data_IF_551729393060
#
_entry.id   IF_551729393060
#
_cell.length_a   1.000
_cell.length_b   1.000
_cell.length_c   1.000
_cell.angle_alpha   90.00
_cell.angle_beta   90.00
_cell.angle_gamma   90.00
#
_symmetry.space_group_name_H-M   'P 1'
#
loop_
_entity.id
_entity.type
_entity.pdbx_description
1 polymer ?
#
# COMPACT_ATOMS: atom_id res chain seq x y z
N UNK A 1 16.98 -29.20 -14.46
CA UNK A 1 15.59 -28.80 -14.46
C UNK A 1 14.93 -28.78 -12.99
N UNK A 2 15.93 -29.08 -12.05
CA UNK A 2 15.46 -28.70 -10.47
C UNK A 2 15.12 -27.42 -10.01
N UNK A 3 16.41 -27.03 -10.12
CA UNK A 3 16.87 -25.80 -9.74
C UNK A 3 15.53 -24.54 -10.40
N UNK A 4 15.00 -24.55 -11.25
CA UNK A 4 14.06 -23.75 -11.49
C UNK A 4 12.29 -23.57 -10.95
N UNK A 5 12.31 -24.98 -10.59
CA UNK A 5 10.92 -24.92 -10.02
C UNK A 5 11.38 -24.71 -8.51
N UNK A 6 12.25 -24.46 -8.29
CA UNK A 6 12.38 -23.66 -6.43
C UNK A 6 12.11 -22.48 -6.55
N UNK A 7 12.82 -21.91 -7.42
CA UNK A 7 12.64 -20.62 -7.52
C UNK A 7 10.73 -19.89 -7.86
N UNK A 8 10.50 -20.54 -8.66
CA UNK A 8 9.15 -19.99 -8.96
C UNK A 8 8.15 -20.56 -8.06
N UNK A 9 8.28 -21.37 -7.18
CA UNK A 9 7.46 -21.91 -5.89
C UNK A 9 7.89 -20.71 -4.91
N UNK A 10 9.12 -20.42 -4.82
CA UNK A 10 9.58 -19.60 -3.62
C UNK A 10 8.79 -18.29 -3.85
N UNK A 11 9.12 -17.77 -4.92
CA UNK A 11 8.52 -16.71 -5.27
C UNK A 11 6.90 -16.27 -5.00
N UNK A 12 5.94 -17.69 -5.51
CA UNK A 12 4.60 -17.62 -5.42
C UNK A 12 4.19 -17.85 -3.68
N UNK A 13 4.72 -18.55 -2.73
CA UNK A 13 5.13 -18.37 -1.82
C UNK A 13 5.44 -17.08 -0.78
N UNK A 14 6.76 -16.39 -0.93
CA UNK A 14 6.89 -14.58 -0.77
C UNK A 14 6.17 -13.84 -0.98
N UNK A 15 5.32 -13.87 -2.24
CA UNK A 15 4.21 -13.08 -3.06
C UNK A 15 2.70 -13.03 -1.72
N UNK A 16 2.60 -14.99 -1.54
CA UNK A 16 1.58 -14.69 -0.98
C UNK A 16 1.75 -14.66 0.18
N UNK A 17 2.49 -15.01 1.27
CA UNK A 17 3.10 -14.53 2.43
C UNK A 17 3.19 -12.72 2.82
N UNK A 18 3.55 -12.08 1.67
CA UNK A 18 3.44 -10.60 1.80
C UNK A 18 1.88 -10.32 1.19
N UNK A 19 1.24 -10.70 0.86
CA UNK A 19 -0.29 -10.19 0.95
C UNK A 19 -0.93 -10.76 2.20
N UNK A 20 -0.93 -11.76 2.51
CA UNK A 20 -1.56 -12.21 4.16
C UNK A 20 -0.77 -10.81 5.52
N UNK A 21 0.25 -10.68 5.40
CA UNK A 21 0.49 -9.37 6.23
C UNK A 21 0.60 -8.38 5.63
N UNK A 22 0.35 -7.96 4.74
CA UNK A 22 -0.47 -6.77 4.12
C UNK A 22 -1.67 -6.53 4.38
N UNK A 23 -2.48 -7.99 4.27
CA UNK A 23 -3.76 -7.86 4.57
C UNK A 23 -4.21 -7.12 5.75
N UNK A 24 -3.49 -8.52 6.87
CA UNK A 24 -3.49 -7.71 8.30
C UNK A 24 -3.33 -6.88 8.70
N UNK A 25 -2.23 -5.88 7.92
CA UNK A 25 -1.43 -4.86 8.22
C UNK A 25 -2.40 -3.41 8.02
N UNK A 26 -3.31 -3.42 6.71
CA UNK A 26 -3.94 -2.80 6.63
C UNK A 26 -5.53 -2.77 6.78
N UNK A 27 -5.55 -3.70 7.38
CA UNK A 27 -6.86 -4.22 8.59
C UNK A 27 -7.03 -3.94 9.57
N UNK A 28 -5.67 -3.49 10.42
CA UNK A 28 -5.63 -2.93 11.45
C UNK A 28 -5.02 -1.33 11.39
N UNK A 29 -4.84 -0.81 10.12
CA UNK A 29 -5.01 1.03 9.89
C UNK A 29 -6.45 0.71 9.61
N UNK A 30 -7.27 0.49 8.99
CA UNK A 30 -8.70 0.53 8.41
C UNK A 30 -9.26 0.71 9.79
N UNK A 31 -8.85 -0.50 11.28
CA UNK A 31 -9.63 -0.50 12.15
C UNK A 31 -9.02 0.90 13.31
N UNK A 32 -7.90 1.19 13.43
CA UNK A 32 -7.75 2.56 13.79
C UNK A 32 -8.48 3.74 13.25
N UNK A 33 -8.15 3.50 12.19
CA UNK A 33 -9.29 4.74 11.54
C UNK A 33 -10.47 4.96 12.23
N UNK A 34 -11.06 3.82 12.22
CA UNK A 34 -12.57 4.24 13.16
C UNK A 34 -12.62 5.17 13.82
N UNK A 35 -11.76 4.90 15.03
CA UNK A 35 -11.40 6.46 16.34
C UNK A 35 -11.42 8.30 15.50
N UNK A 36 -10.83 8.38 14.10
CA UNK A 36 -10.88 9.78 14.10
C UNK A 36 -12.41 10.00 13.32
N UNK A 37 -12.51 11.45 13.72
CA UNK A 37 -13.68 12.18 13.34
C UNK A 37 -14.23 12.13 12.11
N UNK A 38 -13.51 11.84 10.82
CA UNK A 38 -14.01 10.99 10.07
C UNK A 38 -13.55 9.87 9.18
N UNK A 39 -14.12 8.59 9.85
CA UNK A 39 -13.92 7.50 10.10
C UNK A 39 -13.98 6.74 8.46
N UNK A 40 -14.90 6.71 7.90
CA UNK A 40 -15.70 6.08 6.89
C UNK A 40 -14.72 6.08 5.56
N UNK A 41 -14.28 7.43 4.93
CA UNK A 41 -12.90 7.52 3.68
C UNK A 41 -12.23 6.85 3.62
N UNK A 42 -11.48 6.48 5.55
CA UNK A 42 -10.26 6.01 5.21
C UNK A 42 -10.62 4.78 5.56
N UNK A 43 -11.08 4.42 6.38
CA UNK A 43 -11.44 2.94 6.63
C UNK A 43 -11.74 2.38 5.04
N UNK A 44 -12.81 2.67 4.20
CA UNK A 44 -12.91 2.69 2.86
C UNK A 44 -11.21 2.53 2.29
N UNK A 45 -11.29 3.26 2.09
CA UNK A 45 -9.47 3.04 1.65
C UNK A 45 -8.53 2.42 1.67
N UNK A 46 -8.07 1.98 3.41
CA UNK A 46 -7.76 0.71 3.43
C UNK A 46 -8.58 -0.73 3.13
N UNK A 47 -9.64 -0.72 3.49
CA UNK A 47 -10.55 -2.02 2.64
C UNK A 47 -10.35 -1.98 1.01
N UNK A 48 -10.49 -1.30 0.70
CA UNK A 48 -10.51 -1.51 -0.82
C UNK A 48 -9.54 -1.50 -1.80
N UNK A 49 -8.12 -0.59 -1.12
CA UNK A 49 -7.08 -0.57 -1.46
C UNK A 49 -6.15 -1.82 -0.82
N UNK A 50 -6.12 -2.38 0.07
CA UNK A 50 -4.94 -2.92 0.88
C UNK A 50 -5.76 -4.26 0.78
N UNK A 51 -7.23 -4.93 1.65
CA UNK A 51 -7.43 -5.41 1.71
C UNK A 51 -8.26 -6.97 0.84
N UNK A 52 -8.99 -5.73 0.13
CA UNK A 52 -9.76 -6.70 -1.17
C UNK A 52 -8.33 -7.59 -1.93
N UNK A 53 -7.96 -6.36 -2.80
CA UNK A 53 -6.57 -6.80 -3.81
C UNK A 53 -5.63 -8.12 -3.32
N UNK A 54 -5.16 -8.06 -2.19
CA UNK A 54 -4.28 -9.40 -1.62
C UNK A 54 -5.45 -10.32 -1.59
N UNK A 55 -6.48 -10.09 -0.93
CA UNK A 55 -7.41 -11.52 -1.37
C UNK A 55 -8.08 -11.87 -2.58
N UNK A 56 -8.21 -10.63 -3.76
CA UNK A 56 -8.24 -11.05 -5.00
C UNK A 56 -6.81 -12.07 -5.36
N UNK A 57 -5.84 -11.59 -5.26
CA UNK A 57 -4.76 -12.27 -5.27
C UNK A 57 -4.77 -13.98 -5.21
N UNK A 58 -4.77 -13.92 -3.65
CA UNK A 58 -4.63 -15.15 -3.11
C UNK A 58 -5.58 -16.32 -3.68
N UNK A 59 -7.28 -15.87 -3.64
CA UNK A 59 -8.33 -16.78 -4.45
C UNK A 59 -7.90 -17.29 -6.07
N UNK A 60 -7.37 -16.07 -6.84
CA UNK A 60 -6.20 -16.05 -8.11
C UNK A 60 -6.01 -17.94 -8.50
N UNK A 61 -5.00 -17.62 -7.30
CA UNK A 61 -3.74 -18.63 -7.31
C UNK A 61 -4.42 -19.78 -7.25
N UNK A 62 -5.43 -20.04 -6.49
CA UNK A 62 -6.01 -21.20 -5.69
C UNK A 62 -6.96 -21.89 -6.28
N UNK A 63 -7.58 -20.67 -7.48
CA UNK A 63 -8.64 -21.62 -8.58
C UNK A 63 -7.93 -22.12 -9.63
N UNK A 64 -6.79 -21.97 -10.48
CA UNK A 64 -6.13 -22.44 -11.90
C UNK A 64 -6.64 -23.65 -11.91
N UNK A 65 -7.11 -24.69 -11.21
CA UNK A 65 -7.40 -25.81 -11.53
C UNK A 65 -8.54 -26.05 -11.92
N UNK A 66 -9.81 -25.19 -12.09
CA UNK A 66 -11.16 -25.30 -12.89
C UNK A 66 -11.97 -24.05 -13.39
N UNK A 67 -11.22 -22.98 -13.63
CA UNK A 67 -11.79 -21.75 -14.43
C UNK A 67 -11.31 -21.80 -15.64
N UNK A 68 -12.42 -21.40 -16.45
CA UNK A 68 -11.69 -20.77 -18.29
C UNK A 68 -11.16 -19.54 -18.46
N UNK A 69 -9.86 -19.94 -19.09
CA UNK A 69 -8.96 -18.78 -19.18
C UNK A 69 -9.21 -17.54 -19.56
N UNK A 70 -10.75 -17.27 -20.44
CA UNK A 70 -11.44 -16.07 -21.08
C UNK A 70 -12.24 -14.94 -20.00
N UNK A 71 -12.54 -15.60 -18.72
CA UNK A 71 -13.26 -15.08 -17.98
C UNK A 71 -12.14 -14.61 -16.82
N UNK A 72 -11.03 -15.59 -16.54
CA UNK A 72 -9.89 -14.80 -15.21
C UNK A 72 -9.38 -13.81 -16.18
N UNK A 73 -9.32 -13.73 -17.53
CA UNK A 73 -8.60 -12.20 -18.05
C UNK A 73 -9.03 -10.89 -17.93
N UNK A 74 -10.66 -10.97 -18.21
CA UNK A 74 -11.78 -9.79 -18.13
C UNK A 74 -11.43 -9.13 -16.86
N UNK A 75 -11.98 -10.29 -15.38
CA UNK A 75 -11.83 -10.14 -14.13
C UNK A 75 -10.74 -9.29 -13.49
N UNK A 76 -9.35 -9.98 -13.98
CA UNK A 76 -7.88 -9.10 -13.83
C UNK A 76 -7.70 -7.73 -14.36
N UNK A 77 -8.75 -7.66 -15.95
CA UNK A 77 -7.88 -5.96 -16.76
C UNK A 77 -8.81 -5.45 -15.59
N UNK A 78 -9.98 -5.92 -15.48
CA UNK A 78 -11.35 -4.99 -14.66
C UNK A 78 -10.98 -4.27 -13.30
N UNK A 79 -10.16 -5.34 -12.50
CA UNK A 79 -9.55 -4.71 -11.03
C UNK A 79 -8.15 -3.98 -11.40
N UNK A 80 -7.35 -4.59 -12.43
CA UNK A 80 -6.71 -3.27 -12.28
C UNK A 80 -6.48 -1.92 -13.11
N UNK A 81 -7.74 -1.77 -13.43
CA UNK A 81 -8.24 -0.84 -14.07
C UNK A 81 -8.68 0.57 -12.55
N UNK A 82 -9.64 -0.80 -12.21
CA UNK A 82 -9.88 0.19 -10.80
C UNK A 82 -9.48 0.14 -10.08
N UNK A 83 -7.60 -0.55 -9.69
CA UNK A 83 -6.44 -0.16 -8.96
C UNK A 83 -6.12 1.35 -9.51
N UNK A 84 -5.34 1.21 -10.71
CA UNK A 84 -5.30 2.43 -11.01
C UNK A 84 -5.98 4.03 -11.06
N UNK A 85 -7.65 3.41 -11.31
CA UNK A 85 -8.09 4.73 -10.42
C UNK A 85 -7.67 5.06 -9.33
N UNK A 86 -7.69 4.01 -8.40
CA UNK A 86 -7.82 3.58 -7.07
C UNK A 86 -6.57 4.69 -6.49
N UNK A 87 -5.47 4.39 -7.14
CA UNK A 87 -4.10 5.21 -6.51
C UNK A 87 -3.91 6.63 -7.12
N UNK A 88 -4.87 6.58 -8.12
CA UNK A 88 -4.81 8.25 -8.93
C UNK A 88 -5.68 9.09 -7.86
N UNK A 89 -6.88 8.78 -7.10
CA UNK A 89 -7.70 9.26 -6.18
C UNK A 89 -6.59 9.08 -5.38
N UNK A 90 -6.18 8.26 -4.56
CA UNK A 90 -5.51 8.61 -3.52
C UNK A 90 -4.37 9.29 -3.03
N UNK A 91 -3.26 9.51 -4.69
CA UNK A 91 -2.36 10.37 -4.60
C UNK A 91 -3.27 11.85 -4.62
N UNK A 92 -4.44 12.19 -5.23
CA UNK A 92 -4.75 13.48 -4.97
C UNK A 92 -5.09 13.99 -4.03
N UNK A 93 -5.54 13.00 -3.60
CA UNK A 93 -6.07 13.02 -1.64
C UNK A 93 -4.67 13.95 -1.15
N UNK A 94 -3.60 12.47 -1.31
CA UNK A 94 -2.29 13.33 -0.77
C UNK A 94 -1.64 14.44 -1.02
N UNK A 95 -2.12 14.58 -2.46
CA UNK A 95 -1.72 16.09 -2.57
C UNK A 95 -2.47 17.03 -2.04
N UNK A 96 -3.76 17.19 -1.81
CA UNK A 96 -4.86 18.22 -1.61
C UNK A 96 -4.16 18.00 -0.16
N UNK A 97 -3.73 17.09 0.81
CA UNK A 97 -3.48 17.18 2.19
C UNK A 97 -1.94 17.76 2.39
N UNK A 98 -1.02 17.19 1.26
CA UNK A 98 0.48 17.84 1.62
C UNK A 98 -0.12 19.65 1.72
N UNK A 99 -0.55 19.77 0.82
CA UNK A 99 -0.77 21.55 0.47
C UNK A 99 -1.71 22.14 1.43
N UNK A 100 -2.49 21.52 2.41
CA UNK A 100 -2.99 22.13 3.34
C UNK A 100 -2.09 21.77 4.64
N UNK A 101 -1.24 21.40 5.07
CA UNK A 101 -0.11 21.28 5.66
C UNK A 101 1.23 22.12 5.43
N UNK A 102 1.67 21.89 4.24
CA UNK A 102 2.39 23.16 3.75
C UNK A 102 3.23 24.31 4.49
N UNK A 103 1.36 24.95 4.60
CA UNK A 103 2.06 26.22 4.95
C UNK A 103 2.29 25.98 6.51
N UNK A 104 1.57 25.30 7.40
CA UNK A 104 1.69 25.08 8.83
C UNK A 104 3.44 24.46 8.83
N UNK A 105 3.74 23.12 7.85
CA UNK A 105 5.22 23.11 8.10
C UNK A 105 6.10 23.87 8.08
N UNK A 106 5.92 25.09 7.00
CA UNK A 106 7.05 26.20 6.21
C UNK A 106 7.22 26.99 8.05
N UNK A 107 5.99 27.95 8.77
CA UNK A 107 5.77 27.99 9.78
C UNK A 107 6.93 27.67 11.02
N UNK A 108 6.68 25.83 11.17
CA UNK A 108 6.94 25.49 12.13
C UNK A 108 8.71 25.27 12.10
N UNK A 109 9.12 24.76 11.08
CA UNK A 109 10.70 24.27 10.43
C UNK A 109 11.51 25.38 10.88
N UNK A 110 10.80 27.02 10.49
CA UNK A 110 11.62 27.81 11.00
C UNK A 110 11.74 27.67 12.82
N UNK A 111 10.37 27.62 13.43
CA UNK A 111 10.69 27.87 14.68
C UNK A 111 11.29 26.34 15.95
N UNK A 112 10.83 25.65 14.85
CA UNK A 112 12.02 24.63 15.72
C UNK A 112 12.88 23.43 15.09
N UNK A 113 13.97 23.00 15.83
CA UNK A 113 15.17 22.37 15.71
C UNK A 113 15.01 21.01 15.58
N UNK A 114 13.60 20.42 15.47
CA UNK A 114 13.42 18.75 15.35
C UNK A 114 13.66 18.51 13.54
N UNK A 115 13.40 19.38 12.91
CA UNK A 115 13.62 19.21 11.64
C UNK A 115 12.21 18.68 11.14
N UNK A 116 12.14 19.24 9.25
CA UNK A 116 11.43 18.83 8.88
C UNK A 116 10.64 17.72 9.01
N UNK A 117 11.05 16.35 9.13
CA UNK A 117 10.74 14.86 9.15
C UNK A 117 9.27 14.94 10.62
N UNK A 118 9.97 15.73 11.58
CA UNK A 118 9.79 15.57 12.94
C UNK A 118 8.05 16.75 12.87
N UNK A 119 8.55 17.89 12.19
CA UNK A 119 7.29 18.42 11.92
C UNK A 119 6.14 18.02 10.89
N UNK A 120 6.46 17.32 9.99
CA UNK A 120 5.25 16.76 9.14
C UNK A 120 4.62 15.32 9.89
N UNK A 121 5.57 14.57 10.54
CA UNK A 121 4.82 13.50 11.33
C UNK A 121 4.11 14.23 12.70
N UNK A 122 3.90 15.85 13.11
CA UNK A 122 3.17 15.96 14.22
C UNK A 122 1.97 16.49 14.11
N UNK A 123 1.63 16.90 12.56
CA UNK A 123 0.47 16.93 11.65
C UNK A 123 -0.74 15.66 11.65
N UNK A 124 -1.94 15.80 11.53
CA UNK A 124 -2.49 14.49 11.66
C UNK A 124 -2.38 14.18 10.44
N UNK A 125 -2.73 14.90 9.20
CA UNK A 125 -2.15 14.89 7.69
C UNK A 125 -1.10 14.65 7.22
N UNK A 126 0.02 15.13 7.89
CA UNK A 126 1.03 14.12 7.78
C UNK A 126 0.85 12.62 7.51
N UNK A 127 0.83 12.38 9.20
CA UNK A 127 0.49 10.96 9.17
C UNK A 127 -0.17 10.35 8.18
N UNK A 128 -1.54 10.70 8.08
CA UNK A 128 -2.63 10.23 7.20
C UNK A 128 -1.93 9.94 5.45
N UNK A 129 -0.76 11.47 4.99
CA UNK A 129 -0.21 10.87 3.97
C UNK A 129 0.56 9.66 4.41
N UNK A 130 1.62 9.58 5.24
CA UNK A 130 2.45 8.52 5.04
C UNK A 130 1.91 6.74 4.84
N UNK A 131 0.49 6.98 5.61
CA UNK A 131 -0.19 5.38 5.62
C UNK A 131 -0.98 5.45 4.17
N UNK A 132 -0.96 6.49 3.47
CA UNK A 132 -1.77 6.88 2.00
C UNK A 132 -0.29 6.38 1.16
N UNK A 133 0.54 6.59 1.38
CA UNK A 133 1.53 6.63 0.31
C UNK A 133 2.36 5.46 0.66
N UNK A 134 1.96 4.35 1.63
CA UNK A 134 2.12 3.09 2.19
C UNK A 134 1.25 2.46 1.28
N UNK A 135 -0.09 2.65 0.68
CA UNK A 135 -1.02 2.20 0.67
C UNK A 135 -1.45 2.77 -0.87
N UNK A 136 -0.53 3.15 -1.53
CA UNK A 136 0.16 3.06 -3.19
C UNK A 136 0.94 2.56 -3.64
N UNK A 137 1.98 2.37 -3.02
CA UNK A 137 3.01 1.56 -3.12
C UNK A 137 2.70 0.36 -3.02
N UNK A 138 1.79 -0.07 -2.37
CA UNK A 138 1.24 -1.62 -2.15
C UNK A 138 0.37 -1.75 -3.36
N UNK A 139 -0.54 -1.39 -3.49
CA UNK A 139 -1.35 -1.24 -4.54
C UNK A 139 -0.73 -1.36 -5.77
N UNK A 140 0.05 -0.43 -6.32
CA UNK A 140 1.35 -0.52 -7.12
C UNK A 140 1.92 -1.64 -6.83
N UNK A 141 2.77 -2.04 -6.58
CA UNK A 141 3.35 -3.40 -6.32
C UNK A 141 2.62 -4.59 -6.68
N UNK A 142 1.25 -4.27 -6.05
CA UNK A 142 0.32 -5.40 -6.65
C UNK A 142 -0.38 -5.71 -7.91
N UNK A 143 -0.19 -4.27 -8.57
CA UNK A 143 -0.78 -4.30 -9.96
C UNK A 143 0.64 -4.74 -10.66
N UNK A 144 2.13 -4.05 -10.62
CA UNK A 144 3.00 -5.08 -11.28
C UNK A 144 3.07 -6.45 -10.63
N UNK A 145 2.37 -7.26 -9.77
CA UNK A 145 3.13 -8.56 -9.26
C UNK A 145 1.50 -9.01 -10.46
N UNK A 146 0.14 -8.53 -10.50
CA UNK A 146 -0.97 -9.11 -11.40
C UNK A 146 -0.33 -8.64 -12.64
N UNK A 147 0.39 -8.01 -13.32
CA UNK A 147 0.37 -7.71 -14.64
C UNK A 147 1.31 -9.03 -15.29
N UNK A 148 1.96 -9.12 -14.24
CA UNK A 148 3.37 -10.43 -14.84
C UNK A 148 2.90 -11.76 -14.80
N UNK A 149 1.87 -12.21 -14.22
CA UNK A 149 1.15 -13.31 -14.09
C UNK A 149 2.14 -14.57 -13.53
N UNK A 150 1.20 -15.42 -13.48
CA UNK A 150 1.81 -16.74 -13.67
C UNK A 150 2.18 -17.48 -14.81
N UNK A 151 1.57 -17.06 -16.32
CA UNK A 151 1.50 -17.75 -17.24
C UNK A 151 2.98 -16.62 -18.33
N UNK A 152 2.58 -15.42 -17.96
CA UNK A 152 3.66 -15.01 -19.22
C UNK A 152 5.15 -15.11 -18.53
N UNK A 153 5.15 -15.45 -17.33
CA UNK A 153 6.64 -15.77 -16.70
C UNK A 153 7.02 -17.25 -17.26
N UNK A 154 6.06 -18.25 -17.95
CA UNK A 154 6.54 -19.30 -18.84
C UNK A 154 6.56 -19.27 -20.35
N UNK A 155 6.35 -17.88 -20.36
CA UNK A 155 6.42 -17.91 -21.89
C UNK A 155 7.50 -16.54 -21.99
N UNK A 156 8.05 -15.97 -20.99
CA UNK A 156 9.47 -14.99 -21.12
C UNK A 156 10.84 -16.16 -21.29
N UNK A 157 10.67 -16.83 -21.11
CA UNK A 157 11.98 -18.43 -21.01
C UNK A 157 11.75 -19.14 -22.40
N UNK A 158 10.93 -18.93 -22.94
CA UNK A 158 10.52 -19.64 -23.90
C UNK A 158 10.44 -19.28 -25.42
N UNK A 159 10.57 -17.68 -25.05
CA UNK A 159 10.71 -16.23 -26.37
C UNK A 159 12.21 -15.69 -26.67
N UNK A 160 12.73 -16.67 -26.76
CA UNK A 160 14.04 -16.13 -27.58
C UNK A 160 14.51 -17.06 -28.89
N UNK A 161 13.31 -16.12 -29.64
CA UNK A 161 13.07 -15.57 -31.04
C UNK A 161 11.73 -15.65 -31.74
N UNK A 162 11.68 -14.96 -32.72
CA UNK A 162 10.82 -13.62 -33.70
C UNK A 162 9.23 -12.63 -32.81
N UNK A 163 10.01 -11.70 -33.01
CA UNK A 163 9.34 -10.47 -32.79
C UNK A 163 7.45 -10.65 -33.73
N UNK A 164 6.86 -10.17 -33.34
CA UNK A 164 5.49 -9.39 -33.76
C UNK A 164 4.94 -8.47 -32.65
N UNK A 165 4.76 -7.06 -33.45
CA UNK A 165 4.35 -5.60 -33.21
C UNK A 165 2.91 -6.00 -32.89
N UNK A 166 2.36 -5.85 -31.50
CA UNK A 166 1.12 -5.70 -31.32
C UNK A 166 0.99 -4.43 -30.08
N UNK A 167 0.37 -3.13 -30.78
CA UNK A 167 -0.54 -2.46 -29.64
C UNK A 167 0.23 -1.87 -28.75
N UNK A 168 0.96 -0.42 -29.42
CA UNK A 168 0.99 0.71 -27.97
C UNK A 168 0.06 0.98 -26.88
N UNK A 169 -0.31 0.30 -25.58
CA UNK A 169 -0.73 0.87 -24.85
C UNK A 169 0.78 1.73 -24.42
N UNK A 170 0.15 2.64 -23.55
CA UNK A 170 0.51 3.98 -23.36
C UNK A 170 1.80 3.86 -22.19
N UNK A 171 3.19 3.56 -22.21
CA UNK A 171 4.23 3.63 -21.54
C UNK A 171 4.05 3.78 -19.93
N UNK A 172 3.34 3.08 -19.16
CA UNK A 172 2.82 3.22 -18.11
C UNK A 172 4.74 2.85 -17.25
N UNK A 173 4.79 4.05 -16.82
CA UNK A 173 5.85 4.42 -15.95
C UNK A 173 6.25 2.96 -14.76
N UNK A 174 5.70 1.74 -15.19
CA UNK A 174 6.22 1.00 -14.08
C UNK A 174 7.24 0.22 -13.72
N UNK A 175 7.18 1.12 -12.38
CA UNK A 175 8.20 0.95 -11.61
C UNK A 175 8.45 -0.75 -10.93
N UNK A 176 9.78 -1.06 -11.28
CA UNK A 176 10.15 -2.45 -10.78
C UNK A 176 9.50 -2.99 -9.99
N UNK A 177 9.20 -4.07 -9.29
CA UNK A 177 8.42 -4.92 -7.88
C UNK A 177 9.54 -4.48 -7.29
N UNK A 178 10.67 -4.44 -7.29
CA UNK A 178 12.00 -4.48 -6.51
C UNK A 178 12.28 -2.72 -5.79
N UNK A 179 12.04 -1.66 -6.40
CA UNK A 179 12.10 -0.31 -5.94
C UNK A 179 10.83 0.03 -5.75
N UNK A 180 9.60 -0.90 -5.90
CA UNK A 180 8.20 -0.59 -4.93
C UNK A 180 8.53 -1.33 -3.69
N UNK A 181 9.57 -2.39 -3.80
CA UNK A 181 9.45 -2.90 -2.30
C UNK A 181 9.98 -2.56 -1.27
N UNK A 182 11.41 -1.68 -2.17
CA UNK A 182 12.30 -1.10 -1.47
C UNK A 182 11.61 0.74 -0.56
N UNK A 183 10.87 0.85 -1.47
CA UNK A 183 10.11 1.99 -1.34
C UNK A 183 9.37 1.95 0.09
N UNK A 184 8.19 0.86 -0.08
CA UNK A 184 7.33 0.16 1.30
C UNK A 184 8.26 -0.01 2.25
N UNK A 185 9.23 -0.74 2.04
CA UNK A 185 10.44 -0.69 3.43
C UNK A 185 10.61 0.19 4.02
N UNK A 186 11.58 1.40 2.97
CA UNK A 186 11.87 2.63 3.64
C UNK A 186 11.44 3.88 4.28
N UNK A 187 9.45 3.81 3.60
CA UNK A 187 8.28 4.52 3.97
C UNK A 187 8.00 3.82 5.48
N UNK A 188 7.50 2.33 5.71
CA UNK A 188 7.84 1.62 6.74
C UNK A 188 8.79 1.64 7.85
N UNK A 189 10.18 1.97 7.66
CA UNK A 189 11.10 1.93 8.44
C UNK A 189 11.46 3.91 9.02
N UNK A 190 10.79 4.43 8.14
CA UNK A 190 10.65 5.83 8.90
C UNK A 190 9.50 5.88 9.75
N UNK A 191 8.14 5.23 9.69
CA UNK A 191 6.84 5.86 10.07
C UNK A 191 7.33 5.27 11.70
N UNK A 192 7.91 3.43 11.74
CA UNK A 192 8.37 3.02 13.07
C UNK A 192 9.63 3.43 13.80
N UNK A 193 10.54 4.34 12.95
CA UNK A 193 11.59 5.51 13.36
C UNK A 193 10.83 6.16 13.92
N UNK A 194 10.20 6.84 13.96
CA UNK A 194 9.38 8.02 14.25
C UNK A 194 8.65 7.61 15.56
N UNK A 195 7.95 6.73 15.26
CA UNK A 195 6.80 6.07 16.42
C UNK A 195 7.60 5.74 17.73
N UNK A 196 8.68 4.94 17.49
CA UNK A 196 9.68 4.25 18.66
C UNK A 196 10.42 5.52 19.31
N UNK A 197 10.60 6.70 18.35
CA UNK A 197 11.71 7.44 19.03
C UNK A 197 10.75 8.82 19.51
N UNK A 198 9.66 8.93 18.66
CA UNK A 198 9.54 10.64 19.04
C UNK A 198 7.75 10.17 19.63
N UNK A 199 7.10 9.03 19.21
CA UNK A 199 5.46 8.38 19.47
C UNK A 199 5.49 9.23 21.57
N UNK A 200 6.34 9.04 22.22
CA UNK A 200 6.47 9.49 24.09
C UNK A 200 5.99 11.56 23.73
N UNK A 201 7.21 11.79 22.91
CA UNK A 201 6.59 13.12 22.93
C UNK A 201 5.53 13.85 22.30
N UNK A 202 5.21 13.14 21.28
CA UNK A 202 3.65 13.05 20.05
C UNK A 202 2.58 12.87 21.53
N UNK A 203 2.60 11.81 22.04
CA UNK A 203 1.67 11.80 23.02
C UNK A 203 1.55 12.96 23.98
N UNK A 204 3.08 13.12 25.06
CA UNK A 204 2.85 14.00 25.71
C UNK A 204 2.66 15.80 25.43
N UNK A 205 2.65 15.85 24.27
CA UNK A 205 2.41 17.36 23.59
C UNK A 205 0.94 17.42 23.12
N UNK A 206 0.56 16.71 22.67
CA UNK A 206 -1.03 16.70 21.99
C UNK A 206 -1.90 15.71 22.76
N UNK A 207 -2.06 15.13 23.97
CA UNK A 207 -2.92 14.37 24.75
C UNK A 207 -3.99 13.67 23.81
N UNK A 208 -3.72 12.81 22.48
CA UNK A 208 -4.33 11.96 21.62
C UNK A 208 -4.89 10.82 22.06
N UNK A 209 -5.83 10.75 22.54
CA UNK A 209 -6.66 9.73 22.97
C UNK A 209 -6.50 8.33 22.42
N UNK A 210 -6.60 8.63 21.12
CA UNK A 210 -6.40 7.80 20.11
C UNK A 210 -4.90 6.90 19.88
N UNK A 211 -4.10 7.82 20.08
CA UNK A 211 -2.40 7.54 20.10
C UNK A 211 -1.96 7.06 21.57
N UNK A 212 -2.51 6.91 22.23
CA UNK A 212 -2.54 5.98 23.63
C UNK A 212 -3.38 4.64 23.72
N UNK A 213 -4.06 4.70 22.90
CA UNK A 213 -4.66 3.31 22.20
C UNK A 213 -5.90 3.21 23.38
N UNK A 214 -7.01 4.30 23.32
CA UNK A 214 -8.15 4.62 23.90
C UNK A 214 -9.05 4.68 22.42
N UNK A 215 -9.51 3.45 22.66
CA UNK A 215 -10.41 3.09 21.10
C UNK A 215 -12.01 3.15 21.84
N UNK A 216 -12.85 3.47 20.92
CA UNK A 216 -14.16 3.33 21.70
C UNK A 216 -14.88 2.69 21.85
N UNK A 217 -15.03 3.33 23.17
CA UNK A 217 -16.24 2.03 24.23
C UNK A 217 -15.62 2.48 25.65
N UNK A 218 -14.24 2.70 26.10
CA UNK A 218 -13.51 3.64 27.38
C UNK A 218 -13.92 4.55 27.59
N UNK A 219 -15.19 4.81 27.94
CA UNK A 219 -15.73 5.85 28.45
C UNK A 219 -15.72 5.75 30.29
N UNK A 220 -14.53 6.15 30.81
CA UNK A 220 -14.83 6.04 32.09
C UNK A 220 -14.53 4.36 32.94
N UNK A 221 -13.34 4.07 33.46
CA UNK A 221 -13.29 3.91 34.61
C UNK A 221 -12.18 3.96 35.05
N UNK A 222 -11.54 4.62 35.65
CA UNK A 222 -10.67 4.99 36.68
C UNK A 222 -10.62 6.31 37.22
#
# INVERSE_FOLDING_TARGET
MGIFNDIASVDAFAINAYCIVSALFFSACAYAQLNDPNPVQWFCAYVFGGCIPNLYWMTIGSNESSSSSKNKSTATQRLILALHGFVVLVVLAIVYKIVSVAPKLMEEVEEHHHGFLWAFMEHEEGRDSCGLLLLILHTSYLNSVLKKGPSQRRKIESSSSNGHTQGGAPASILLSPAFLSLGLFGILGVCVYVWVVHHPELVAKHALKHCQGEMFGRVGEL
#
